data_IF_859910627491
#
_entry.id   IF_859910627491
#
_cell.length_a   1.000
_cell.length_b   1.000
_cell.length_c   1.000
_cell.angle_alpha   90.00
_cell.angle_beta   90.00
_cell.angle_gamma   90.00
#
_symmetry.space_group_name_H-M   'P 1'
#
loop_
_entity.id
_entity.type
_entity.pdbx_description
1 polymer ?
#
# COMPACT_ATOMS: atom_id res chain seq x y z
N UNK A 1 -4.52 -12.93 12.61
CA UNK A 1 -4.67 -12.31 10.76
C UNK A 1 -5.73 -12.96 9.87
N UNK A 2 -6.52 -12.52 9.96
CA UNK A 2 -7.93 -13.08 9.25
C UNK A 2 -7.55 -13.86 7.87
N UNK A 3 -6.73 -13.07 6.98
CA UNK A 3 -6.75 -13.38 5.36
C UNK A 3 -5.88 -14.63 5.57
N UNK A 4 -4.64 -14.91 6.54
CA UNK A 4 -3.54 -15.69 6.51
C UNK A 4 -4.31 -17.17 6.99
N UNK A 5 -5.32 -16.74 8.11
CA UNK A 5 -6.17 -17.62 8.80
C UNK A 5 -6.94 -18.48 7.73
N UNK A 6 -7.44 -17.86 7.05
CA UNK A 6 -8.64 -18.50 5.67
C UNK A 6 -7.68 -18.73 4.65
N UNK A 7 -6.56 -18.00 3.93
CA UNK A 7 -6.09 -18.23 2.66
C UNK A 7 -4.89 -18.85 2.47
N UNK A 8 -3.84 -18.67 3.64
CA UNK A 8 -2.59 -19.67 4.67
C UNK A 8 -1.74 -18.13 4.09
N UNK A 9 -0.15 -18.76 3.49
CA UNK A 9 0.76 -17.65 3.64
C UNK A 9 0.66 -16.52 2.57
N UNK A 10 1.09 -15.69 2.37
CA UNK A 10 1.94 -15.38 1.12
C UNK A 10 2.61 -16.29 0.12
N UNK A 11 2.67 -15.92 -1.31
CA UNK A 11 3.31 -16.70 -2.03
C UNK A 11 4.15 -15.42 -2.78
N UNK A 12 3.80 -14.07 -3.02
CA UNK A 12 4.85 -13.31 -3.36
C UNK A 12 4.72 -12.12 -2.59
N UNK A 13 5.94 -11.36 -2.81
CA UNK A 13 6.43 -10.00 -2.33
C UNK A 13 6.76 -8.99 -3.65
N UNK A 14 6.12 -8.14 -4.09
CA UNK A 14 6.11 -7.26 -5.07
C UNK A 14 6.67 -5.73 -4.39
N UNK A 15 7.66 -5.30 -4.43
CA UNK A 15 8.06 -3.96 -4.31
C UNK A 15 8.23 -3.02 -5.65
N UNK A 16 6.93 -1.76 -5.84
CA UNK A 16 7.20 -1.07 -6.48
C UNK A 16 8.18 0.26 -5.94
N UNK A 17 9.06 0.81 -6.86
CA UNK A 17 10.01 1.95 -6.15
C UNK A 17 9.71 2.80 -6.76
N UNK A 18 9.26 4.53 -6.45
CA UNK A 18 9.12 5.51 -7.44
C UNK A 18 10.74 6.38 -8.02
N UNK A 19 11.26 5.98 -9.18
CA UNK A 19 11.78 7.00 -10.06
C UNK A 19 11.60 8.09 -10.49
N UNK A 20 12.02 9.39 -9.47
CA UNK A 20 11.35 11.07 -10.16
C UNK A 20 12.28 11.71 -10.99
N UNK A 21 12.87 10.44 -12.10
CA UNK A 21 13.84 10.79 -13.27
C UNK A 21 12.80 10.03 -14.43
N UNK A 22 12.12 9.43 -14.06
CA UNK A 22 10.99 8.68 -15.22
C UNK A 22 10.60 9.28 -15.99
N UNK A 23 10.66 9.49 -17.36
CA UNK A 23 10.22 9.96 -18.96
C UNK A 23 9.01 10.93 -18.54
N UNK A 24 8.22 9.96 -17.95
CA UNK A 24 6.81 10.71 -17.69
C UNK A 24 6.48 11.60 -16.58
N UNK A 25 7.48 11.90 -16.19
CA UNK A 25 7.92 12.79 -15.04
C UNK A 25 8.20 13.66 -15.68
N UNK A 26 9.86 13.48 -16.06
CA UNK A 26 10.52 14.74 -17.63
C UNK A 26 9.63 15.07 -18.50
N UNK A 27 8.78 14.40 -18.88
CA UNK A 27 8.30 15.13 -20.10
C UNK A 27 6.66 16.58 -19.53
N UNK A 28 6.39 16.27 -18.24
CA UNK A 28 5.46 17.24 -17.23
C UNK A 28 6.25 18.54 -16.76
N UNK A 29 7.68 18.45 -16.73
CA UNK A 29 8.22 19.75 -16.38
C UNK A 29 8.60 20.79 -16.81
N UNK A 30 8.00 21.97 -16.34
CA UNK A 30 8.85 23.19 -17.29
C UNK A 30 10.17 23.43 -17.16
N UNK A 31 10.85 24.48 -17.83
CA UNK A 31 11.56 24.65 -17.99
C UNK A 31 12.38 25.29 -17.03
N UNK A 32 13.64 24.49 -16.72
CA UNK A 32 14.55 24.05 -15.51
C UNK A 32 13.87 23.61 -14.18
N UNK A 33 12.69 22.76 -14.05
CA UNK A 33 11.76 22.42 -12.99
C UNK A 33 12.93 20.98 -13.23
N UNK A 34 13.33 20.47 -11.65
CA UNK A 34 12.95 19.00 -11.28
C UNK A 34 12.17 18.52 -10.73
N UNK A 35 12.16 16.86 -11.21
CA UNK A 35 11.08 16.44 -10.44
C UNK A 35 11.15 16.11 -9.00
N UNK A 36 12.24 16.09 -8.35
CA UNK A 36 12.54 16.48 -6.72
C UNK A 36 11.56 16.82 -6.04
N UNK A 37 11.34 18.07 -7.20
CA UNK A 37 10.48 19.38 -6.70
C UNK A 37 9.38 20.02 -6.89
N UNK A 38 8.69 18.57 -7.45
CA UNK A 38 7.61 18.48 -8.18
C UNK A 38 6.69 17.23 -7.13
N UNK A 39 6.35 17.30 -5.74
CA UNK A 39 5.70 15.92 -5.25
C UNK A 39 4.51 15.41 -5.48
N UNK A 40 3.78 16.90 -6.25
CA UNK A 40 2.23 17.02 -6.31
C UNK A 40 2.24 15.90 -7.86
N UNK A 41 3.52 16.15 -8.81
CA UNK A 41 3.54 15.43 -10.15
C UNK A 41 4.00 14.05 -10.14
N UNK A 42 4.77 14.04 -9.41
CA UNK A 42 5.89 12.40 -8.89
C UNK A 42 4.81 11.39 -8.37
N UNK A 43 4.09 12.00 -6.81
CA UNK A 43 2.47 11.53 -6.55
C UNK A 43 1.51 10.73 -7.10
N UNK A 44 1.41 11.81 -7.92
CA UNK A 44 0.26 11.03 -9.34
C UNK A 44 0.94 10.22 -10.27
N UNK A 45 1.85 10.42 -10.86
CA UNK A 45 2.21 9.47 -11.60
C UNK A 45 2.97 8.34 -11.01
N UNK A 46 2.97 7.97 -9.84
CA UNK A 46 3.17 7.14 -9.12
C UNK A 46 1.92 6.16 -8.66
N UNK A 47 0.97 6.73 -8.39
CA UNK A 47 -0.22 6.30 -8.32
C UNK A 47 -0.48 5.77 -9.14
N UNK A 48 -0.64 6.54 -10.79
CA UNK A 48 -1.04 6.21 -11.83
C UNK A 48 -0.52 4.64 -12.39
N UNK A 49 0.87 4.52 -11.93
CA UNK A 49 1.64 3.62 -11.86
C UNK A 49 1.41 2.71 -10.88
N UNK A 50 1.19 2.31 -9.95
CA UNK A 50 0.58 1.76 -8.69
C UNK A 50 -0.89 0.88 -9.24
N UNK A 51 -1.89 1.90 -9.84
CA UNK A 51 -2.69 1.17 -10.25
C UNK A 51 -2.88 0.53 -11.27
N UNK A 52 -2.00 0.56 -12.69
CA UNK A 52 -1.75 -0.05 -13.43
C UNK A 52 -1.23 -1.50 -13.28
N UNK A 53 0.36 -1.55 -12.36
CA UNK A 53 0.70 -2.56 -11.84
C UNK A 53 -0.23 -3.63 -10.94
N UNK A 54 -1.75 -2.78 -10.37
CA UNK A 54 -2.26 -3.41 -9.69
C UNK A 54 -3.59 -4.27 -10.81
N UNK A 55 -3.57 -3.44 -11.66
CA UNK A 55 -4.97 -4.12 -12.35
C UNK A 55 -4.01 -5.10 -13.70
N UNK A 56 -2.80 -5.32 -13.65
CA UNK A 56 -1.63 -6.28 -14.32
C UNK A 56 -2.19 -7.72 -13.88
N UNK A 57 -2.00 -7.30 -12.17
CA UNK A 57 -1.95 -8.55 -11.28
C UNK A 57 -3.00 -9.23 -11.06
N UNK A 58 -4.10 -8.22 -11.11
CA UNK A 58 -5.60 -8.80 -10.69
C UNK A 58 -6.66 -9.37 -11.64
N UNK A 59 -6.09 -8.59 -12.92
CA UNK A 59 -6.95 -8.45 -13.94
C UNK A 59 -6.51 -9.92 -15.54
N UNK A 60 -4.70 -8.91 -15.36
CA UNK A 60 -4.57 -10.08 -16.74
C UNK A 60 -3.79 -11.32 -15.71
N UNK A 61 -3.79 -11.25 -14.29
CA UNK A 61 -3.03 -12.60 -14.02
C UNK A 61 -1.53 -12.77 -14.37
N UNK A 62 -0.78 -11.72 -14.34
CA UNK A 62 0.73 -12.01 -14.94
C UNK A 62 1.25 -12.60 -13.92
N UNK A 63 0.73 -12.76 -12.67
CA UNK A 63 1.59 -13.58 -11.52
C UNK A 63 0.42 -14.65 -11.44
N UNK A 64 -0.44 -14.92 -12.43
CA UNK A 64 -1.64 -16.36 -11.94
C UNK A 64 -3.01 -15.89 -11.46
N UNK A 65 -3.66 -16.75 -11.14
CA UNK A 65 -4.73 -16.01 -10.54
C UNK A 65 -4.85 -15.65 -9.35
N UNK A 66 -4.91 -14.69 -8.64
CA UNK A 66 -5.12 -13.73 -6.90
C UNK A 66 -6.28 -14.66 -6.61
N UNK A 67 -6.01 -14.86 -5.16
CA UNK A 67 -7.06 -15.21 -4.05
C UNK A 67 -6.96 -14.20 -3.20
N UNK A 68 -5.77 -13.09 -2.77
CA UNK A 68 -6.07 -11.76 -2.04
C UNK A 68 -4.59 -11.56 -1.80
N UNK A 69 -5.06 -10.01 -1.95
CA UNK A 69 -3.51 -9.11 -2.46
C UNK A 69 -4.20 -8.02 -1.57
N UNK A 70 -2.80 -7.88 -0.28
CA UNK A 70 -2.78 -6.39 0.21
C UNK A 70 -1.61 -5.82 -0.32
N UNK A 71 -1.52 -3.96 -0.81
CA UNK A 71 -0.73 -3.17 -1.28
C UNK A 71 -0.60 -2.25 -0.13
N UNK A 72 0.69 -1.92 0.36
CA UNK A 72 0.71 -0.64 1.23
C UNK A 72 1.61 0.42 0.44
N UNK A 73 1.05 1.66 0.34
CA UNK A 73 2.50 2.83 0.13
C UNK A 73 2.81 3.24 1.38
N UNK A 74 4.53 3.52 1.56
CA UNK A 74 5.29 3.52 2.35
C UNK A 74 5.98 4.87 1.85
N UNK A 75 6.34 6.27 2.38
CA UNK A 75 7.20 7.17 2.43
C UNK A 75 8.41 6.88 3.19
N UNK A 76 9.76 6.80 2.54
CA UNK A 76 10.61 6.26 2.98
C UNK A 76 11.41 8.01 3.65
N UNK A 77 12.31 8.33 4.65
CA UNK A 77 12.87 9.16 4.93
C UNK A 77 13.32 9.97 4.26
N UNK A 78 13.64 9.11 2.88
CA UNK A 78 14.34 10.03 1.81
C UNK A 78 13.46 10.67 0.62
N UNK A 79 12.45 10.15 1.14
CA UNK A 79 11.55 11.01 0.81
C UNK A 79 10.20 9.97 -0.46
N UNK A 80 11.08 9.61 -1.24
CA UNK A 80 10.38 8.67 -2.15
C UNK A 80 9.02 7.68 -1.81
N UNK A 81 8.34 7.41 -2.63
CA UNK A 81 7.22 6.62 -2.67
C UNK A 81 7.40 5.24 -2.76
N UNK A 82 7.03 4.23 -2.20
CA UNK A 82 7.17 2.44 -2.35
C UNK A 82 6.23 2.09 -2.00
N UNK A 83 5.48 1.39 -2.72
CA UNK A 83 5.30 0.15 -2.49
C UNK A 83 5.04 -1.02 -2.35
N UNK A 84 4.31 -1.31 -1.54
CA UNK A 84 4.60 -3.36 -1.11
C UNK A 84 3.43 -4.04 -1.02
N UNK A 85 3.64 -5.30 -2.20
CA UNK A 85 2.25 -6.02 -2.59
C UNK A 85 2.04 -7.48 -1.49
N UNK A 86 1.72 -7.90 -1.09
CA UNK A 86 1.51 -9.42 -0.97
C UNK A 86 0.42 -10.02 -1.45
N UNK A 87 0.56 -10.97 -2.06
CA UNK A 87 0.10 -11.52 -2.99
C UNK A 87 -0.10 -13.30 -2.64
N UNK A 88 -1.32 -13.73 -2.36
CA UNK A 88 -1.69 -14.99 -2.44
C UNK A 88 -1.96 -15.53 -3.91
N UNK A 89 -1.82 -16.87 -3.98
CA UNK A 89 -2.15 -17.34 -5.29
C UNK A 89 -3.36 -17.91 -5.30
N UNK A 90 -3.93 -18.56 -6.37
CA UNK A 90 -5.04 -19.73 -6.54
C UNK A 90 -3.72 -21.04 -5.88
N UNK A 91 -4.36 -22.09 -5.57
CA UNK A 91 -3.47 -23.27 -5.65
C UNK A 91 -2.51 -23.80 -6.31
N UNK A 92 -3.95 -23.45 -7.84
CA UNK A 92 -3.15 -23.99 -9.35
C UNK A 92 -2.12 -23.35 -9.49
N UNK A 93 -1.89 -22.01 -9.62
CA UNK A 93 -1.00 -20.98 -9.82
C UNK A 93 -0.09 -20.81 -8.38
N UNK A 94 -0.04 -21.45 -7.57
CA UNK A 94 1.38 -21.22 -6.60
C UNK A 94 2.43 -21.95 -7.43
N UNK A 95 3.48 -21.49 -6.96
CA UNK A 95 5.10 -21.52 -7.33
C UNK A 95 5.83 -22.87 -6.71
N UNK A 96 5.75 -23.74 -7.17
CA UNK A 96 6.54 -25.13 -6.34
C UNK A 96 7.62 -25.64 -7.02
N UNK A 97 8.21 -25.09 -8.38
CA UNK A 97 9.24 -25.64 -9.09
C UNK A 97 9.87 -24.37 -9.55
N UNK A 98 11.21 -24.28 -9.55
CA UNK A 98 12.10 -23.58 -10.15
C UNK A 98 11.23 -23.10 -11.24
N UNK A 99 11.61 -24.05 -12.46
CA UNK A 99 10.74 -23.67 -13.57
C UNK A 99 9.91 -22.65 -13.46
N UNK A 100 8.65 -23.04 -12.32
CA UNK A 100 7.76 -21.81 -12.69
C UNK A 100 8.09 -20.48 -12.07
N UNK A 101 8.82 -20.86 -11.39
CA UNK A 101 9.85 -18.95 -11.23
C UNK A 101 10.09 -18.39 -12.74
N UNK A 102 10.78 -19.08 -13.03
CA UNK A 102 11.80 -18.77 -14.23
C UNK A 102 10.41 -18.53 -15.49
N UNK A 103 9.01 -18.65 -15.68
CA UNK A 103 7.93 -18.42 -16.28
C UNK A 103 7.46 -17.22 -15.61
N UNK A 104 8.05 -16.80 -14.73
CA UNK A 104 7.63 -15.09 -14.06
C UNK A 104 8.27 -14.02 -14.83
N UNK A 105 9.55 -14.24 -15.17
CA UNK A 105 10.29 -14.06 -15.87
C UNK A 105 10.92 -13.39 -16.92
N UNK A 106 9.41 -13.67 -18.21
CA UNK A 106 9.45 -13.89 -19.34
C UNK A 106 8.38 -12.53 -19.96
N UNK A 107 9.13 -11.75 -20.73
CA UNK A 107 8.52 -10.50 -21.13
C UNK A 107 7.24 -11.28 -21.97
N UNK A 108 5.99 -10.59 -20.97
CA UNK A 108 4.68 -11.54 -21.92
C UNK A 108 4.43 -10.17 -23.15
N UNK A 109 4.81 -9.48 -23.45
CA UNK A 109 4.84 -8.69 -24.69
C UNK A 109 3.25 -7.42 -24.30
N UNK A 110 3.03 -8.10 -23.14
CA UNK A 110 1.70 -7.03 -22.73
C UNK A 110 2.34 -5.41 -22.47
N UNK A 111 2.05 -4.51 -23.25
CA UNK A 111 1.99 -3.08 -22.81
C UNK A 111 0.35 -2.51 -22.37
N UNK A 112 0.34 -1.44 -21.49
CA UNK A 112 -0.46 -0.73 -21.13
C UNK A 112 -0.43 1.01 -21.51
N UNK A 113 -0.82 1.43 -22.27
CA UNK A 113 -1.11 3.43 -22.87
C UNK A 113 -1.41 3.51 -21.86
N UNK A 114 -1.07 4.73 -20.98
CA UNK A 114 -1.27 5.55 -20.31
C UNK A 114 -1.04 7.04 -20.66
N UNK A 115 -1.77 7.44 -20.83
CA UNK A 115 -2.00 8.97 -21.59
C UNK A 115 -1.15 8.88 -23.09
N UNK A 116 0.31 9.30 -22.87
CA UNK A 116 0.95 9.04 -24.11
C UNK A 116 2.02 8.62 -24.02
N UNK A 117 2.34 7.43 -22.83
CA UNK A 117 3.20 6.53 -22.80
C UNK A 117 2.98 5.05 -22.72
N UNK A 118 3.55 4.25 -23.19
CA UNK A 118 3.15 2.75 -22.94
C UNK A 118 4.50 2.26 -22.13
N UNK A 119 3.37 1.26 -20.95
CA UNK A 119 4.44 0.98 -19.92
C UNK A 119 4.31 -0.56 -20.45
N UNK A 120 5.51 -1.10 -20.70
CA UNK A 120 5.29 -2.30 -20.78
C UNK A 120 6.05 -3.40 -19.73
N UNK A 121 5.89 -4.86 -19.75
CA UNK A 121 6.21 -5.59 -19.08
C UNK A 121 7.82 -6.01 -18.40
N UNK A 122 8.49 -5.34 -19.71
CA UNK A 122 10.06 -5.35 -19.09
C UNK A 122 10.53 -5.18 -18.06
N UNK A 123 9.52 -4.13 -17.09
CA UNK A 123 9.60 -3.53 -16.07
C UNK A 123 10.15 -4.70 -14.74
N UNK A 124 9.29 -5.97 -14.78
CA UNK A 124 9.55 -6.75 -14.23
C UNK A 124 10.88 -7.56 -13.75
N UNK A 125 11.65 -6.73 -12.76
CA UNK A 125 12.93 -7.40 -12.33
C UNK A 125 12.56 -8.28 -11.62
N UNK A 126 12.71 -10.02 -11.55
CA UNK A 126 12.77 -10.63 -10.30
C UNK A 126 14.32 -10.77 -9.41
N UNK A 127 14.34 -11.02 -8.18
CA UNK A 127 15.36 -10.45 -7.50
C UNK A 127 16.67 -11.41 -7.75
N UNK A 128 17.87 -10.94 -8.84
CA UNK A 128 19.20 -11.97 -9.07
C UNK A 128 19.52 -11.23 -7.83
N UNK A 129 20.65 -12.36 -6.92
CA UNK A 129 21.28 -11.45 -6.19
C UNK A 129 22.89 -11.13 -6.05
N UNK A 130 23.40 -11.75 -7.38
CA UNK A 130 23.95 -10.77 -8.07
C UNK A 130 23.69 -9.70 -9.36
N UNK A 131 24.27 -8.85 -9.05
CA UNK A 131 24.16 -7.48 -9.81
C UNK A 131 24.81 -8.01 -11.17
N UNK A 132 23.90 -7.64 -12.08
CA UNK A 132 24.96 -7.99 -13.84
C UNK A 132 25.59 -7.09 -14.00
N UNK A 133 26.83 -7.63 -14.22
CA UNK A 133 28.01 -7.09 -14.87
C UNK A 133 27.43 -5.98 -16.18
N UNK A 134 28.53 -5.07 -16.20
CA UNK A 134 28.02 -4.68 -17.63
C UNK A 134 28.32 -5.10 -18.97
N UNK A 135 29.19 -6.29 -18.92
CA UNK A 135 29.07 -7.45 -19.82
C UNK A 135 27.80 -8.44 -20.18
N UNK A 136 27.09 -8.33 -18.41
CA UNK A 136 25.39 -9.02 -18.97
C UNK A 136 24.36 -8.92 -20.13
N UNK A 137 24.20 -9.10 -20.87
CA UNK A 137 22.79 -9.03 -21.62
C UNK A 137 21.76 -8.51 -21.40
N UNK A 138 21.44 -8.68 -19.50
CA UNK A 138 20.22 -8.16 -18.82
C UNK A 138 20.80 -7.22 -18.02
N UNK A 139 21.61 -6.56 -18.17
CA UNK A 139 22.50 -5.14 -17.61
C UNK A 139 21.94 -4.29 -18.78
N UNK A 140 21.00 -3.11 -17.98
CA UNK A 140 20.16 -2.23 -19.06
C UNK A 140 20.98 -0.58 -18.48
N UNK A 141 21.55 -0.19 -19.25
CA UNK A 141 22.25 1.18 -19.13
C UNK A 141 21.20 2.34 -18.84
N UNK A 142 19.93 2.14 -18.90
CA UNK A 142 19.02 3.21 -19.55
C UNK A 142 18.55 4.42 -18.51
N UNK A 143 19.33 5.15 -18.30
CA UNK A 143 19.62 6.44 -17.10
C UNK A 143 18.13 6.98 -16.76
N UNK A 144 17.45 7.06 -17.44
CA UNK A 144 15.77 7.31 -17.49
C UNK A 144 14.79 5.65 -17.33
N UNK A 145 15.43 4.70 -16.53
CA UNK A 145 14.33 3.77 -16.11
C UNK A 145 13.27 3.92 -15.58
N UNK A 146 12.44 3.03 -15.60
CA UNK A 146 10.71 3.21 -15.44
C UNK A 146 10.32 2.81 -13.46
N UNK A 147 11.30 3.26 -13.04
CA UNK A 147 10.86 2.76 -11.50
C UNK A 147 11.76 1.58 -11.45
N UNK A 148 11.54 0.72 -10.35
CA UNK A 148 11.91 -0.56 -10.36
C UNK A 148 10.91 -1.46 -9.33
N UNK A 149 10.72 -2.54 -10.57
CA UNK A 149 9.64 -3.38 -9.75
C UNK A 149 10.12 -4.62 -9.68
N UNK A 150 10.28 -5.40 -8.31
CA UNK A 150 11.25 -5.79 -7.70
C UNK A 150 10.32 -7.20 -7.16
N UNK A 151 10.33 -8.80 -7.50
CA UNK A 151 9.28 -9.76 -7.24
C UNK A 151 10.12 -10.88 -6.41
N UNK A 152 9.82 -10.84 -5.40
CA UNK A 152 10.13 -12.42 -4.17
C UNK A 152 8.95 -13.16 -4.12
N UNK A 153 10.23 -14.47 -4.22
CA UNK A 153 9.11 -15.55 -3.28
C UNK A 153 8.86 -15.48 -2.36
N UNK A 154 7.79 -15.48 -1.59
CA UNK A 154 7.50 -15.05 -0.31
C UNK A 154 6.58 -16.45 0.38
N UNK A 155 7.39 -17.05 1.32
CA UNK A 155 8.19 -18.37 2.33
C UNK A 155 6.74 -18.24 3.58
N UNK A 156 7.11 -17.59 4.11
CA UNK A 156 6.88 -16.97 5.55
C UNK A 156 5.52 -15.84 5.97
N UNK A 157 4.88 -16.29 6.28
CA UNK A 157 3.77 -15.50 7.09
C UNK A 157 4.47 -14.51 8.18
N UNK A 158 5.57 -14.37 8.02
CA UNK A 158 6.16 -12.72 8.73
C UNK A 158 6.47 -11.39 8.16
N UNK A 159 6.22 -11.58 6.68
CA UNK A 159 5.81 -10.67 5.63
C UNK A 159 4.75 -10.01 5.78
N UNK A 160 3.64 -10.48 6.00
CA UNK A 160 2.37 -10.18 6.35
C UNK A 160 2.46 -8.87 8.02
N UNK A 161 2.99 -9.56 8.70
CA UNK A 161 3.47 -8.86 10.04
C UNK A 161 4.51 -7.58 9.30
N UNK A 162 5.27 -7.86 8.59
CA UNK A 162 5.99 -6.74 8.02
C UNK A 162 5.41 -5.61 7.79
N UNK A 163 4.33 -6.04 6.70
CA UNK A 163 3.02 -5.13 5.88
C UNK A 163 2.41 -4.53 7.15
N UNK A 164 1.90 -5.41 7.79
CA UNK A 164 0.90 -4.39 8.62
C UNK A 164 1.27 -3.56 9.95
N UNK A 165 2.75 -4.03 10.11
CA UNK A 165 3.32 -3.16 10.12
C UNK A 165 3.70 -1.62 9.86
N UNK A 166 3.56 -1.56 8.37
CA UNK A 166 3.53 -0.24 7.74
C UNK A 166 2.23 0.45 7.80
N UNK A 167 0.63 -0.48 8.18
CA UNK A 167 -0.49 0.00 7.89
C UNK A 167 -0.90 0.68 9.71
N UNK A 168 0.29 -0.02 10.36
CA UNK A 168 -0.20 0.23 11.99
C UNK A 168 1.02 1.12 12.64
N UNK A 169 2.29 1.64 12.01
CA UNK A 169 3.22 1.65 13.17
C UNK A 169 3.57 3.63 13.48
N UNK A 170 1.97 4.20 13.21
CA UNK A 170 2.02 5.64 12.75
C UNK A 170 3.29 6.12 12.24
N UNK A 171 3.52 7.49 12.39
CA UNK A 171 3.92 8.69 11.29
C UNK A 171 5.18 8.36 12.17
N UNK A 172 6.28 8.52 11.17
CA UNK A 172 7.57 8.38 11.76
C UNK A 172 7.53 9.90 12.36
N UNK A 173 8.83 9.58 13.92
CA UNK A 173 8.76 11.15 14.42
C UNK A 173 10.26 11.34 15.15
N UNK A 174 10.23 12.76 14.57
CA UNK A 174 11.53 13.31 15.01
C UNK A 174 11.68 14.65 16.14
N UNK A 175 12.72 14.41 16.75
CA UNK A 175 13.24 15.06 17.92
C UNK A 175 13.57 16.06 17.83
N UNK A 176 13.38 18.03 17.43
CA UNK A 176 13.85 19.01 17.24
C UNK A 176 14.34 19.99 18.51
N UNK A 177 15.27 21.48 18.32
CA UNK A 177 15.02 22.36 19.55
C UNK A 177 15.28 23.28 18.43
N UNK A 178 14.18 24.89 18.75
CA UNK A 178 14.08 25.70 18.39
C UNK A 178 14.64 26.90 18.80
N UNK A 179 16.29 26.71 18.20
CA UNK A 179 17.26 27.70 18.95
C UNK A 179 16.70 29.67 18.56
N UNK A 180 16.86 30.41 19.20
CA UNK A 180 16.38 31.67 18.32
C UNK A 180 17.94 32.22 17.94
N UNK A 181 17.92 33.22 17.02
CA UNK A 181 19.70 33.10 16.53
C UNK A 181 20.44 34.48 17.79
N UNK A 182 20.96 33.83 18.67
CA UNK A 182 21.48 34.87 19.38
C UNK A 182 21.94 34.39 20.66
N UNK A 183 21.23 33.71 21.35
CA UNK A 183 21.36 32.93 22.85
C UNK A 183 22.12 31.85 22.94
N UNK A 184 23.68 32.41 23.34
CA UNK A 184 24.02 31.05 24.01
C UNK A 184 23.37 30.84 25.48
N UNK A 185 22.22 30.26 26.08
CA UNK A 185 22.32 29.70 26.99
C UNK A 185 22.52 28.36 27.69
N UNK A 186 23.02 27.76 28.29
CA UNK A 186 23.43 26.88 29.14
C UNK A 186 22.43 25.91 28.69
N UNK A 187 22.74 25.12 27.89
CA UNK A 187 21.78 23.78 27.66
C UNK A 187 21.46 23.14 28.31
N UNK A 188 20.61 22.77 28.43
CA UNK A 188 19.91 21.27 29.65
C UNK A 188 19.40 20.80 28.75
N UNK A 189 20.11 19.86 28.35
CA UNK A 189 19.83 19.13 26.73
C UNK A 189 18.75 17.73 26.96
N UNK A 190 18.01 18.31 28.47
CA UNK A 190 16.68 17.05 28.60
C UNK A 190 15.38 17.95 28.20
N UNK A 191 15.24 19.27 28.40
CA UNK A 191 14.19 19.89 28.48
C UNK A 191 13.64 20.52 27.49
N UNK A 192 14.60 20.85 26.47
CA UNK A 192 14.30 21.47 25.16
C UNK A 192 14.00 20.75 23.92
N UNK A 193 13.93 19.82 23.82
CA UNK A 193 13.92 18.59 22.83
C UNK A 193 12.31 18.46 22.33
N UNK A 194 12.11 18.78 21.12
CA UNK A 194 10.42 18.81 20.52
C UNK A 194 10.05 17.61 20.27
N UNK A 195 9.15 16.76 20.18
CA UNK A 195 8.98 15.68 19.35
C UNK A 195 7.58 15.92 18.41
N UNK A 196 8.31 16.36 16.89
CA UNK A 196 7.21 16.27 15.87
C UNK A 196 6.77 15.11 15.04
N UNK A 197 5.66 14.86 14.49
CA UNK A 197 5.47 14.30 13.23
C UNK A 197 6.74 14.36 11.71
N UNK A 198 7.23 13.86 11.22
CA UNK A 198 7.78 14.14 10.11
C UNK A 198 6.87 13.95 9.07
N UNK A 199 6.49 14.46 8.26
CA UNK A 199 6.13 14.36 6.76
C UNK A 199 6.69 14.51 6.11
N UNK A 200 7.25 13.66 5.07
CA UNK A 200 8.01 14.05 4.25
C UNK A 200 6.86 15.31 2.80
N UNK A 201 7.36 16.18 1.93
CA UNK A 201 6.72 16.75 0.47
C UNK A 201 5.85 15.33 -0.08
N UNK A 202 6.57 14.38 -0.70
CA UNK A 202 5.81 13.10 -1.21
C UNK A 202 4.44 12.50 -0.49
N UNK A 203 4.64 12.46 0.98
CA UNK A 203 3.69 12.21 1.37
C UNK A 203 2.25 13.01 1.87
N UNK A 204 3.08 14.53 2.06
CA UNK A 204 2.12 15.63 2.30
C UNK A 204 1.31 15.77 1.26
N UNK A 205 1.55 15.52 -0.22
CA UNK A 205 1.11 15.70 -1.33
C UNK A 205 0.10 14.72 -1.85
N UNK A 206 0.49 13.66 -1.68
CA UNK A 206 -0.47 12.12 -1.62
C UNK A 206 -1.70 12.28 0.05
N UNK A 207 -1.63 12.96 0.72
CA UNK A 207 -2.82 13.23 1.90
C UNK A 207 -3.62 14.05 0.81
N UNK A 208 -2.81 15.45 0.83
CA UNK A 208 -3.74 16.52 0.37
C UNK A 208 -4.66 15.73 -1.41
N UNK A 209 -3.84 15.15 -1.79
CA UNK A 209 -4.66 15.07 -3.15
C UNK A 209 -5.64 13.79 -2.53
N UNK A 210 -5.79 13.03 -1.47
CA UNK A 210 -7.02 12.26 -0.84
C UNK A 210 -6.22 10.63 -1.31
N UNK A 211 -5.22 10.04 -1.44
CA UNK A 211 -4.87 8.48 -2.04
C UNK A 211 -4.85 8.14 -0.88
N UNK A 212 -5.43 6.52 -1.17
CA UNK A 212 -5.36 5.49 -0.23
C UNK A 212 -4.05 4.82 -0.14
N UNK A 213 -3.94 4.70 1.37
CA UNK A 213 -2.34 4.39 1.49
C UNK A 213 -1.93 2.74 1.34
N UNK A 214 -3.15 2.10 1.43
CA UNK A 214 -2.91 0.83 1.40
C UNK A 214 -4.44 0.46 0.59
N UNK A 215 -4.50 -0.94 0.68
CA UNK A 215 -5.61 -1.40 -0.47
C UNK A 215 -5.96 -3.26 0.32
N UNK A 216 -6.56 -4.01 0.82
CA UNK A 216 -6.75 -5.36 0.76
C UNK A 216 -7.80 -6.12 0.13
N UNK A 217 -7.48 -6.80 -0.67
CA UNK A 217 -8.57 -7.46 -1.43
C UNK A 217 -8.68 -9.17 -0.83
N UNK A 218 -9.54 -9.84 -0.84
CA UNK A 218 -10.84 -9.23 -0.68
C UNK A 218 -11.05 -8.22 0.49
N UNK A 219 -12.02 -7.39 0.84
CA UNK A 219 -12.19 -6.13 2.05
C UNK A 219 -12.20 -7.16 3.00
N UNK A 220 -11.61 -6.53 3.77
CA UNK A 220 -11.47 -7.05 5.20
C UNK A 220 -11.87 -5.54 5.81
N UNK A 221 -12.66 -5.87 6.42
CA UNK A 221 -13.87 -4.90 7.37
C UNK A 221 -13.69 -5.56 8.73
N UNK A 222 -12.65 -4.63 10.11
CA UNK A 222 -13.53 -4.73 11.20
C UNK A 222 -14.68 -4.28 11.69
N UNK A 223 -15.65 -5.23 12.25
CA UNK A 223 -16.84 -4.97 12.96
C UNK A 223 -16.33 -5.45 14.47
N UNK A 224 -17.14 -4.05 14.95
CA UNK A 224 -16.89 -4.21 16.93
C UNK A 224 -18.30 -5.04 17.36
N UNK A 225 -17.14 -5.52 17.89
CA UNK A 225 -18.35 -6.88 18.74
C UNK A 225 -18.95 -6.16 20.27
N UNK A 226 -20.15 -6.09 20.07
CA UNK A 226 -21.10 -5.92 21.01
C UNK A 226 -22.55 -6.67 21.50
N UNK A 227 -22.90 -6.68 22.73
CA UNK A 227 -23.87 -6.93 23.45
C UNK A 227 -24.99 -6.39 22.61
N UNK A 228 -26.24 -6.96 22.43
CA UNK A 228 -27.47 -6.30 22.19
C UNK A 228 -27.87 -5.02 23.01
N UNK A 229 -27.90 -3.82 22.30
CA UNK A 229 -28.09 -3.04 22.76
C UNK A 229 -26.82 -1.93 23.84
N UNK A 230 -25.60 -2.95 23.63
CA UNK A 230 -24.35 -2.24 24.60
C UNK A 230 -23.13 -1.92 23.21
N UNK A 231 -23.79 -1.42 22.27
CA UNK A 231 -23.32 -0.58 21.47
C UNK A 231 -22.72 1.13 21.74
N UNK A 232 -21.09 1.13 20.89
CA UNK A 232 -20.87 2.66 21.26
C UNK A 232 -22.03 3.75 20.73
N UNK A 233 -22.33 4.72 21.28
CA UNK A 233 -23.46 5.56 20.49
C UNK A 233 -22.25 6.90 20.80
N UNK A 234 -21.99 7.69 19.50
CA UNK A 234 -21.73 8.96 19.56
C UNK A 234 -22.87 9.82 19.45
N UNK A 235 -22.56 10.96 20.50
CA UNK A 235 -23.89 12.21 20.95
C UNK A 235 -22.38 13.38 20.65
N UNK A 236 -23.47 14.02 19.86
CA UNK A 236 -22.76 15.45 19.42
C UNK A 236 -23.51 16.37 20.40
N UNK A 237 -22.47 17.37 20.93
CA UNK A 237 -22.88 18.31 22.01
C UNK A 237 -24.59 18.75 21.68
N UNK A 238 -25.08 19.09 20.60
CA UNK A 238 -26.17 20.28 20.43
C UNK A 238 -27.81 18.82 20.33
N UNK A 239 -27.19 17.64 20.16
CA UNK A 239 -28.08 16.27 20.10
C UNK A 239 -29.16 16.00 21.33
N UNK A 240 -30.75 15.76 21.44
CA UNK A 240 -30.97 15.63 22.58
C UNK A 240 -31.34 13.67 22.58
N UNK A 241 -30.73 13.37 24.05
CA UNK A 241 -30.45 12.20 23.80
C UNK A 241 -32.05 11.12 24.00
N UNK A 242 -33.42 12.10 24.17
CA UNK A 242 -34.70 11.56 23.84
C UNK A 242 -34.30 10.97 22.86
N UNK A 243 -34.28 11.64 22.16
CA UNK A 243 -34.68 11.97 20.47
C UNK A 243 -33.60 10.79 19.71
N UNK A 244 -32.55 10.75 20.44
CA UNK A 244 -31.16 9.90 19.90
C UNK A 244 -31.47 7.76 20.15
N UNK A 245 -32.25 7.90 21.44
CA UNK A 245 -32.69 6.73 21.87
C UNK A 245 -34.34 6.34 20.78
N UNK A 246 -34.84 7.39 20.27
CA UNK A 246 -36.20 7.27 19.62
C UNK A 246 -35.34 6.78 18.44
N UNK A 247 -34.54 7.05 18.10
CA UNK A 247 -34.35 6.95 16.24
C UNK A 247 -34.01 5.74 16.11
N UNK A 248 -34.52 4.56 15.20
CA UNK A 248 -34.00 3.38 14.93
C UNK A 248 -32.37 3.02 14.24
N UNK A 249 -32.53 4.07 13.24
CA UNK A 249 -31.34 4.15 13.07
C UNK A 249 -29.86 3.98 13.82
N UNK A 250 -30.56 4.65 15.55
CA UNK A 250 -28.90 4.49 16.08
C UNK A 250 -28.53 3.15 16.72
N UNK A 251 -29.63 2.34 16.84
CA UNK A 251 -30.25 1.21 17.02
C UNK A 251 -29.31 -0.22 15.95
N UNK A 252 -28.91 0.19 15.16
CA UNK A 252 -28.40 -0.21 13.65
C UNK A 252 -27.03 -0.09 13.85
N UNK A 253 -26.09 -1.26 14.03
CA UNK A 253 -24.63 -1.15 13.76
C UNK A 253 -24.64 -1.95 12.67
N UNK A 254 -22.87 -1.72 12.13
CA UNK A 254 -22.24 -2.52 11.06
C UNK A 254 -22.42 -3.96 11.82
N UNK A 255 -22.58 -4.82 12.93
CA UNK A 255 -22.86 -6.18 13.17
C UNK A 255 -24.01 -6.12 13.19
N UNK A 256 -24.91 -5.89 13.29
CA UNK A 256 -26.39 -6.11 13.48
C UNK A 256 -27.02 -6.33 12.02
N UNK A 257 -26.56 -4.97 10.96
CA UNK A 257 -27.20 -5.30 9.39
C UNK A 257 -25.87 -6.71 8.94
N UNK A 258 -25.11 -6.35 9.49
CA UNK A 258 -24.14 -7.79 8.89
C UNK A 258 -24.67 -8.91 8.95
N UNK A 259 -25.30 -9.17 10.34
CA UNK A 259 -26.46 -10.41 10.91
C UNK A 259 -27.54 -10.15 10.04
N UNK A 260 -28.60 -9.68 9.84
CA UNK A 260 -29.88 -9.33 9.23
C UNK A 260 -29.24 -9.81 7.59
N UNK A 261 -28.07 -9.40 6.88
CA UNK A 261 -27.74 -9.69 5.34
C UNK A 261 -27.27 -11.21 4.90
N UNK A 262 -26.58 -11.95 6.43
CA UNK A 262 -26.40 -13.22 6.30
C UNK A 262 -27.45 -13.98 6.53
N UNK A 263 -28.81 -13.66 7.38
CA UNK A 263 -29.82 -14.24 6.99
C UNK A 263 -30.81 -14.32 5.99
N UNK A 264 -30.51 -13.14 5.17
CA UNK A 264 -31.30 -12.97 4.30
C UNK A 264 -30.98 -13.44 3.14
N UNK A 265 -29.57 -14.19 2.96
CA UNK A 265 -29.12 -14.71 1.90
C UNK A 265 -29.25 -16.53 2.22
N UNK A 266 -29.42 -17.13 1.23
CA UNK A 266 -29.50 -18.22 1.08
C UNK A 266 -27.97 -19.19 1.25
N UNK A 267 -27.69 -19.68 2.43
CA UNK A 267 -26.33 -20.46 2.38
C UNK A 267 -25.23 -19.42 3.40
N UNK A 268 -26.17 -18.32 3.58
CA UNK A 268 -25.54 -17.06 4.26
C UNK A 268 -24.72 -16.81 3.44
N UNK A 269 -23.71 -15.13 3.77
CA UNK A 269 -22.82 -14.62 2.83
C UNK A 269 -21.24 -15.40 2.86
N UNK A 270 -20.78 -16.44 3.65
CA UNK A 270 -19.82 -16.88 3.53
C UNK A 270 -18.53 -15.77 3.87
N UNK A 271 -18.87 -14.43 4.31
CA UNK A 271 -18.08 -13.40 4.41
C UNK A 271 -17.77 -13.70 6.28
N UNK A 272 -18.10 -13.96 6.55
CA UNK A 272 -17.49 -14.30 7.98
C UNK A 272 -16.28 -15.23 8.48
N UNK A 273 -15.30 -14.15 8.59
CA UNK A 273 -14.29 -14.40 9.09
C UNK A 273 -13.94 -14.18 10.48
N UNK A 274 -14.88 -15.42 11.36
CA UNK A 274 -15.05 -14.80 13.05
C UNK A 274 -13.19 -15.49 13.31
N UNK A 275 -13.04 -14.83 14.43
CA UNK A 275 -11.75 -15.36 15.50
C UNK A 275 -12.41 -16.59 16.27
N UNK A 276 -12.35 -17.83 16.36
CA UNK A 276 -11.76 -18.81 17.04
C UNK A 276 -10.45 -18.45 17.51
#
# INVERSE_FOLDING_TARGET
MKLVKQYGKPDLFVTMMCNPNCPEIKQELGIGEAGKNRPDLVSRIFRAKLLALKKQIMEKHVFGKVVAMIYVVEFQKRGLSHAHFLIILKPDFKIKTRADYDKLRRDTGDAVSIRKADLDNRILRSYDPILPSPTDPKWDPDPDNLGHINVEVCSSIQAIKYLYKYVYKGHDRISFNVVQPGEQRYVDDIDQFQSGIWVSPYEAAWRILGFDLYEIHPAVLPLQVHLPNMHTVQIRHHERLDALVAADRQSRTSLTEFFRANAATPDGTCYCMAGS
#
